data_IF_019934895403
#
_entry.id   IF_019934895403
#
_cell.length_a   1.000
_cell.length_b   1.000
_cell.length_c   1.000
_cell.angle_alpha   90.00
_cell.angle_beta   90.00
_cell.angle_gamma   90.00
#
_symmetry.space_group_name_H-M   'P 1'
#
loop_
_entity.id
_entity.type
_entity.pdbx_description
1 polymer ?
#
# COMPACT_ATOMS: atom_id res chain seq x y z
N UNK A 1 -11.21 23.28 -10.95
CA UNK A 1 -10.86 22.51 -10.55
C UNK A 1 -11.28 21.83 -9.18
N UNK A 2 -10.53 22.38 -8.53
CA UNK A 2 -10.63 22.21 -6.74
C UNK A 2 -11.72 22.25 -6.41
N UNK A 3 -12.95 23.09 -7.15
CA UNK A 3 -14.27 22.98 -6.68
C UNK A 3 -15.07 22.43 -6.96
N UNK A 4 -15.13 21.48 -8.27
CA UNK A 4 -15.49 20.35 -8.48
C UNK A 4 -14.99 18.96 -7.89
N UNK A 5 -13.76 19.05 -7.20
CA UNK A 5 -13.19 17.92 -6.20
C UNK A 5 -14.00 18.03 -5.37
N UNK A 6 -14.00 19.35 -4.71
CA UNK A 6 -15.09 19.32 -3.46
C UNK A 6 -16.41 19.25 -3.15
N UNK A 7 -17.38 19.32 -4.70
CA UNK A 7 -18.63 19.43 -4.81
C UNK A 7 -18.71 17.21 -4.71
N UNK A 8 -18.00 16.93 -5.68
CA UNK A 8 -17.97 15.59 -5.67
C UNK A 8 -17.85 14.59 -4.34
N UNK A 9 -16.78 15.14 -3.24
CA UNK A 9 -16.39 14.81 -1.83
C UNK A 9 -17.83 14.95 -0.73
N UNK A 10 -18.55 16.21 -1.06
CA UNK A 10 -19.59 16.52 -0.25
C UNK A 10 -20.57 15.66 -0.98
N UNK A 11 -21.04 15.48 -2.08
CA UNK A 11 -22.10 14.17 -2.41
C UNK A 11 -21.63 12.93 -2.31
N UNK A 12 -20.20 12.38 -2.04
CA UNK A 12 -20.03 10.88 -1.59
C UNK A 12 -20.41 10.93 0.13
N UNK A 13 -19.95 12.02 0.53
CA UNK A 13 -20.05 12.39 2.31
C UNK A 13 -21.75 11.99 2.51
N UNK A 14 -22.51 12.70 1.62
CA UNK A 14 -23.88 12.87 1.79
C UNK A 14 -24.65 11.51 1.45
N UNK A 15 -23.88 10.58 0.14
CA UNK A 15 -24.17 9.33 -0.26
C UNK A 15 -23.99 8.28 1.41
N UNK A 16 -22.69 8.39 1.69
CA UNK A 16 -22.45 7.37 3.02
C UNK A 16 -23.25 7.73 4.01
N UNK A 17 -23.52 9.07 3.93
CA UNK A 17 -25.13 9.50 5.44
C UNK A 17 -25.89 8.76 5.08
N UNK A 18 -26.71 8.51 4.29
CA UNK A 18 -27.77 7.89 3.61
C UNK A 18 -28.24 6.52 3.49
N UNK A 19 -26.49 6.01 3.63
CA UNK A 19 -26.52 5.07 3.72
C UNK A 19 -26.55 3.98 5.31
N UNK A 20 -26.02 4.81 5.85
CA UNK A 20 -25.76 4.46 6.97
C UNK A 20 -27.13 5.10 7.89
N UNK A 21 -27.77 6.05 7.48
CA UNK A 21 -29.15 5.76 8.03
C UNK A 21 -30.04 4.97 8.06
N UNK A 22 -29.82 4.55 6.52
CA UNK A 22 -31.20 2.75 6.28
C UNK A 22 -30.70 2.30 7.21
N UNK A 23 -29.74 1.87 6.95
CA UNK A 23 -29.12 0.82 8.40
C UNK A 23 -29.03 0.92 9.64
N UNK A 24 -29.48 2.11 9.99
CA UNK A 24 -29.89 2.33 11.38
C UNK A 24 -31.52 2.47 11.92
N UNK A 25 -32.35 2.47 10.33
CA UNK A 25 -33.51 2.56 10.44
C UNK A 25 -34.15 1.10 10.80
N UNK A 26 -34.82 0.46 11.95
CA UNK A 26 -35.16 -0.60 12.15
C UNK A 26 -36.90 -0.54 11.24
N UNK A 27 -36.68 -1.27 10.37
CA UNK A 27 -38.14 -1.76 9.16
C UNK A 27 -38.88 -1.34 8.86
N UNK A 28 -38.93 0.05 8.81
CA UNK A 28 -40.25 0.85 8.56
C UNK A 28 -40.56 2.35 7.87
N UNK A 29 -38.78 2.56 7.39
CA UNK A 29 -38.81 3.67 6.66
C UNK A 29 -39.29 3.15 5.02
N UNK A 30 -40.44 4.41 4.41
CA UNK A 30 -40.83 4.27 3.37
C UNK A 30 -40.14 4.16 2.32
N UNK A 31 -39.82 3.01 1.30
CA UNK A 31 -38.58 2.90 0.81
C UNK A 31 -39.00 4.29 -0.60
N UNK A 32 -39.82 4.75 -0.62
CA UNK A 32 -40.50 5.47 -1.24
C UNK A 32 -39.05 7.36 -1.00
N UNK A 33 -38.88 7.61 0.59
CA UNK A 33 -38.65 8.48 0.76
C UNK A 33 -36.86 8.30 0.43
N UNK A 34 -36.29 7.21 0.90
CA UNK A 34 -35.04 6.23 0.54
C UNK A 34 -34.62 6.84 -1.08
N UNK A 35 -35.58 6.23 -1.70
CA UNK A 35 -35.02 6.38 -3.72
C UNK A 35 -35.51 7.94 -3.78
N UNK A 36 -36.71 8.67 -3.43
CA UNK A 36 -36.05 10.37 -3.51
C UNK A 36 -34.91 11.26 -3.28
N UNK A 37 -34.16 10.32 -2.23
CA UNK A 37 -33.16 11.17 -1.66
C UNK A 37 -32.36 10.47 -2.68
N UNK A 38 -32.01 9.32 -3.05
CA UNK A 38 -30.98 8.73 -4.28
C UNK A 38 -31.10 9.59 -5.22
N UNK A 39 -32.50 9.78 -5.96
CA UNK A 39 -32.96 10.19 -7.25
C UNK A 39 -31.89 11.76 -6.87
N UNK A 40 -32.15 12.55 -5.86
CA UNK A 40 -31.59 13.55 -5.98
C UNK A 40 -30.63 13.51 -6.26
N UNK A 41 -29.41 12.72 -5.37
CA UNK A 41 -27.99 12.72 -5.25
C UNK A 41 -27.40 12.10 -6.67
N UNK A 42 -28.26 11.23 -7.17
CA UNK A 42 -27.83 11.05 -8.71
C UNK A 42 -28.08 12.25 -9.57
N UNK A 43 -29.07 12.65 -9.96
CA UNK A 43 -29.41 14.16 -10.63
C UNK A 43 -28.43 15.47 -10.07
N UNK A 44 -27.79 15.02 -9.05
CA UNK A 44 -26.86 16.50 -8.61
C UNK A 44 -24.83 15.97 -9.23
N UNK A 45 -25.00 14.57 -8.92
CA UNK A 45 -23.85 13.88 -9.62
C UNK A 45 -24.20 14.27 -11.15
N UNK A 46 -24.81 14.14 -11.78
CA UNK A 46 -24.93 14.13 -13.41
C UNK A 46 -24.89 15.95 -13.65
N UNK A 47 -24.88 16.74 -13.06
CA UNK A 47 -24.71 17.88 -13.17
C UNK A 47 -22.71 18.27 -12.85
N UNK A 48 -22.65 17.97 -11.82
CA UNK A 48 -21.04 17.79 -11.54
C UNK A 48 -19.98 17.11 -12.25
N UNK A 49 -20.55 15.76 -12.85
CA UNK A 49 -19.62 15.31 -13.63
C UNK A 49 -19.46 15.84 -15.11
N UNK A 50 -18.20 16.11 -15.36
CA UNK A 50 -18.20 16.74 -16.65
C UNK A 50 -16.83 17.12 -16.80
N UNK A 51 -16.42 17.71 -18.23
CA UNK A 51 -15.07 17.50 -18.72
C UNK A 51 -14.20 18.24 -18.44
N UNK A 52 -14.41 19.28 -17.17
CA UNK A 52 -13.45 19.63 -15.94
C UNK A 52 -12.70 18.93 -15.12
N UNK A 53 -13.30 17.91 -14.39
CA UNK A 53 -12.84 16.45 -13.83
C UNK A 53 -11.43 16.15 -14.23
N UNK A 54 -10.52 15.77 -13.38
CA UNK A 54 -9.48 15.15 -13.85
C UNK A 54 -8.82 13.76 -12.95
N UNK A 55 -9.50 13.49 -12.00
CA UNK A 55 -9.21 12.52 -11.21
C UNK A 55 -10.74 12.04 -11.00
N UNK A 56 -10.89 10.68 -10.72
CA UNK A 56 -12.18 10.21 -10.51
C UNK A 56 -12.04 8.30 -10.31
N UNK A 57 -12.18 8.12 -8.53
CA UNK A 57 -12.47 6.53 -8.24
C UNK A 57 -13.34 6.39 -8.19
N UNK A 58 -14.06 4.86 -8.57
CA UNK A 58 -15.05 4.49 -8.28
C UNK A 58 -15.51 3.58 -6.74
N UNK A 59 -13.95 3.06 -6.62
CA UNK A 59 -14.20 2.14 -5.65
C UNK A 59 -14.65 3.18 -3.80
N UNK A 60 -14.22 4.83 -4.08
CA UNK A 60 -14.60 5.29 -3.31
C UNK A 60 -16.10 5.95 -3.35
N UNK A 61 -17.14 5.10 -4.11
CA UNK A 61 -18.29 5.63 -4.25
C UNK A 61 -19.43 3.92 -3.88
N UNK A 62 -20.46 4.58 -3.13
CA UNK A 62 -21.64 3.12 -3.06
C UNK A 62 -22.04 2.50 -4.42
N UNK A 63 -22.15 1.63 -4.16
CA UNK A 63 -21.99 0.16 -5.47
C UNK A 63 -23.32 1.26 -6.28
N UNK A 64 -24.33 1.65 -5.65
CA UNK A 64 -25.48 2.11 -6.18
C UNK A 64 -25.33 3.34 -7.46
N UNK A 65 -23.91 4.00 -7.06
CA UNK A 65 -24.00 5.37 -7.53
C UNK A 65 -22.43 4.96 -8.45
N UNK A 66 -22.00 3.92 -8.84
CA UNK A 66 -20.95 3.66 -10.15
C UNK A 66 -21.93 3.17 -11.09
N UNK A 67 -22.77 2.72 -11.38
CA UNK A 67 -23.55 2.60 -12.64
C UNK A 67 -23.85 4.04 -13.00
N UNK A 68 -24.35 5.62 -11.95
CA UNK A 68 -24.57 6.43 -12.69
C UNK A 68 -23.11 6.93 -13.20
N UNK A 69 -22.01 6.62 -12.43
CA UNK A 69 -20.59 7.21 -12.79
C UNK A 69 -20.09 6.22 -13.94
N UNK A 70 -20.67 5.09 -14.14
CA UNK A 70 -20.44 4.12 -15.48
C UNK A 70 -21.27 4.68 -16.16
N UNK A 71 -22.06 5.54 -16.90
CA UNK A 71 -23.06 6.12 -17.50
C UNK A 71 -22.66 7.38 -18.10
N UNK A 72 -22.11 8.21 -17.12
CA UNK A 72 -21.58 9.12 -17.41
C UNK A 72 -20.05 9.16 -17.70
N UNK A 73 -19.47 8.24 -17.83
CA UNK A 73 -18.30 8.02 -18.84
C UNK A 73 -17.66 9.24 -19.76
N UNK A 74 -18.46 9.21 -20.73
CA UNK A 74 -18.49 9.70 -21.69
C UNK A 74 -18.22 11.32 -21.93
N UNK A 75 -18.91 12.01 -20.17
CA UNK A 75 -19.03 13.17 -20.54
C UNK A 75 -17.49 13.61 -19.78
N UNK A 76 -16.52 13.14 -19.44
CA UNK A 76 -15.72 13.20 -18.25
C UNK A 76 -14.00 12.89 -19.18
N UNK A 77 -14.37 14.08 -20.18
CA UNK A 77 -13.26 14.10 -20.90
C UNK A 77 -11.88 14.95 -20.87
N UNK A 78 -11.92 15.53 -19.65
CA UNK A 78 -10.67 16.03 -19.47
C UNK A 78 -10.47 15.46 -18.30
N UNK A 79 -10.49 13.67 -17.93
CA UNK A 79 -9.82 12.70 -17.21
C UNK A 79 -8.69 12.90 -17.46
N UNK A 80 -7.60 12.79 -16.21
CA UNK A 80 -6.00 12.11 -16.38
C UNK A 80 -6.01 11.08 -15.52
N UNK A 81 -6.71 10.84 -14.16
CA UNK A 81 -6.86 9.44 -13.96
C UNK A 81 -8.18 8.89 -13.47
N UNK A 82 -8.50 7.51 -13.93
CA UNK A 82 -9.47 6.60 -14.04
C UNK A 82 -9.58 5.69 -13.31
N UNK A 83 -9.63 5.21 -12.26
CA UNK A 83 -9.52 4.41 -11.03
C UNK A 83 -11.07 3.37 -11.13
N UNK A 84 -11.10 2.58 -11.48
CA UNK A 84 -12.74 2.27 -11.60
C UNK A 84 -12.66 0.85 -10.29
N UNK A 85 -10.94 0.67 -10.18
CA UNK A 85 -11.34 -0.35 -9.25
C UNK A 85 -11.76 -1.90 -9.80
N UNK A 86 -12.78 -2.93 -9.00
CA UNK A 86 -13.11 -3.71 -9.40
C UNK A 86 -14.38 -3.39 -9.97
N UNK A 87 -14.72 -3.91 -11.53
CA UNK A 87 -16.05 -3.44 -12.12
C UNK A 87 -17.00 -4.73 -11.94
N UNK A 88 -16.97 -5.59 -11.35
CA UNK A 88 -18.25 -6.62 -11.37
C UNK A 88 -18.85 -6.60 -10.35
N UNK A 89 -19.37 -5.56 -9.98
CA UNK A 89 -20.48 -5.31 -8.98
C UNK A 89 -21.75 -5.76 -9.59
N UNK A 90 -21.96 -7.31 -9.65
CA UNK A 90 -22.96 -8.10 -10.47
C UNK A 90 -23.36 -7.73 -11.37
N UNK A 91 -22.77 -7.18 -12.72
CA UNK A 91 -23.05 -6.30 -14.02
C UNK A 91 -22.29 -7.30 -14.67
N UNK A 92 -23.35 -7.50 -16.01
CA UNK A 92 -22.58 -8.61 -17.18
C UNK A 92 -21.46 -7.34 -17.14
N UNK A 93 -20.27 -8.31 -18.01
CA UNK A 93 -18.82 -7.67 -18.15
C UNK A 93 -18.84 -7.16 -19.61
N UNK A 94 -20.24 -7.74 -20.50
CA UNK A 94 -20.09 -7.44 -21.89
C UNK A 94 -20.64 -5.95 -21.36
N UNK A 95 -21.48 -5.66 -21.45
CA UNK A 95 -21.85 -4.32 -21.10
C UNK A 95 -21.34 -3.17 -20.47
N UNK A 96 -20.76 -3.58 -19.50
CA UNK A 96 -19.59 -2.59 -19.07
C UNK A 96 -18.32 -2.29 -19.90
N UNK A 97 -18.00 -3.30 -20.44
CA UNK A 97 -17.00 -3.44 -21.85
C UNK A 97 -17.13 -2.17 -22.17
N UNK A 98 -18.52 -2.20 -23.12
CA UNK A 98 -19.00 -0.90 -24.30
C UNK A 98 -18.61 0.37 -23.61
N UNK A 99 -19.41 0.27 -22.46
CA UNK A 99 -19.22 1.75 -21.75
C UNK A 99 -18.31 2.16 -20.86
N UNK A 100 -16.96 1.22 -20.87
CA UNK A 100 -15.91 1.77 -20.90
C UNK A 100 -15.12 2.09 -22.00
N UNK A 101 -15.23 1.54 -23.00
CA UNK A 101 -14.58 1.54 -24.64
C UNK A 101 -14.95 2.69 -25.23
N UNK A 102 -16.09 3.55 -24.84
CA UNK A 102 -17.50 4.41 -25.45
C UNK A 102 -15.97 5.58 -24.64
N UNK A 103 -16.25 5.19 -23.00
CA UNK A 103 -15.77 6.57 -22.33
C UNK A 103 -14.07 6.82 -22.49
N UNK A 104 -13.25 6.02 -22.39
CA UNK A 104 -12.43 6.45 -22.72
C UNK A 104 -11.85 6.80 -24.34
N UNK A 105 -12.50 6.04 -25.35
CA UNK A 105 -12.47 6.86 -26.45
C UNK A 105 -12.49 8.30 -26.62
N UNK A 106 -13.06 9.11 -25.50
CA UNK A 106 -13.21 10.51 -25.65
C UNK A 106 -12.51 11.24 -24.35
N UNK A 107 -11.01 10.29 -23.85
CA UNK A 107 -10.43 10.88 -22.47
C UNK A 107 -8.82 10.99 -23.41
N UNK A 108 -8.53 11.61 -24.04
CA UNK A 108 -7.22 12.18 -24.36
C UNK A 108 -6.46 12.32 -23.94
N UNK A 109 -6.59 12.43 -22.26
CA UNK A 109 -5.48 13.24 -21.47
C UNK A 109 -5.41 12.03 -20.49
N UNK A 110 -6.08 10.73 -20.53
CA UNK A 110 -5.73 10.20 -19.59
C UNK A 110 -4.30 9.83 -19.31
N UNK A 111 -3.58 9.78 -18.12
CA UNK A 111 -2.29 9.34 -17.51
C UNK A 111 -2.34 8.35 -16.39
N UNK A 112 -3.33 7.88 -16.15
CA UNK A 112 -3.80 6.97 -15.39
C UNK A 112 -4.91 6.13 -14.96
N UNK A 113 -4.84 4.72 -15.85
CA UNK A 113 -6.10 4.04 -15.81
C UNK A 113 -5.66 2.39 -14.72
N UNK A 114 -6.92 2.10 -14.01
CA UNK A 114 -6.79 1.26 -13.03
C UNK A 114 -8.09 0.47 -13.39
N UNK A 115 -7.83 -0.97 -13.93
CA UNK A 115 -9.79 -1.59 -13.57
C UNK A 115 -9.48 -3.19 -13.25
N UNK A 116 -8.92 -3.33 -11.97
CA UNK A 116 -8.50 -4.70 -11.42
C UNK A 116 -9.77 -5.48 -12.05
N UNK A 117 -9.75 -7.15 -12.23
CA UNK A 117 -10.38 -8.58 -12.46
C UNK A 117 -10.95 -7.81 -13.67
N UNK A 118 -11.64 -7.47 -13.79
CA UNK A 118 -12.75 -6.99 -15.20
C UNK A 118 -12.27 -6.30 -16.61
N UNK A 119 -11.02 -6.05 -16.47
CA UNK A 119 -10.14 -5.59 -17.52
C UNK A 119 -10.19 -6.69 -18.99
N UNK A 120 -10.13 -6.21 -19.91
CA UNK A 120 -10.05 -6.95 -21.51
C UNK A 120 -9.33 -7.01 -22.42
N UNK A 121 -8.84 -7.41 -23.17
CA UNK A 121 -7.64 -7.07 -24.47
C UNK A 121 -8.78 -5.87 -25.43
N UNK A 122 -9.58 -6.02 -25.08
CA UNK A 122 -10.74 -4.95 -26.23
C UNK A 122 -10.68 -3.65 -25.41
N UNK A 123 -10.51 -3.58 -23.85
CA UNK A 123 -10.47 -2.11 -23.28
C UNK A 123 -8.99 -1.51 -23.40
N UNK A 124 -8.04 -2.63 -23.33
CA UNK A 124 -7.11 -2.24 -23.43
C UNK A 124 -6.55 -1.88 -24.74
N UNK A 125 -7.16 -2.30 -25.67
CA UNK A 125 -6.91 -1.93 -26.73
C UNK A 125 -7.53 -0.47 -27.22
N UNK A 126 -8.37 -0.45 -26.56
CA UNK A 126 -9.22 1.15 -26.71
C UNK A 126 -8.26 2.36 -25.68
N UNK A 127 -7.92 1.83 -25.14
CA UNK A 127 -7.35 2.55 -24.00
C UNK A 127 -5.96 3.46 -24.63
N UNK A 128 -5.28 2.40 -24.89
CA UNK A 128 -4.12 2.30 -25.73
C UNK A 128 -4.06 3.29 -27.34
N UNK A 129 -5.43 2.90 -28.01
CA UNK A 129 -5.25 3.72 -29.53
C UNK A 129 -5.72 5.23 -28.93
N UNK A 130 -6.82 5.51 -27.76
CA UNK A 130 -7.18 6.59 -27.92
C UNK A 130 -7.07 7.94 -26.34
N UNK A 131 -5.87 7.14 -25.28
CA UNK A 131 -5.01 7.78 -24.34
C UNK A 131 -3.61 7.87 -24.75
N UNK A 132 -2.89 8.71 -25.28
CA UNK A 132 -1.74 8.88 -26.22
C UNK A 132 -0.86 8.96 -24.54
N UNK A 133 -0.93 9.65 -23.93
CA UNK A 133 -0.78 10.36 -22.41
C UNK A 133 -0.21 9.09 -21.48
N UNK A 134 -1.34 8.06 -21.33
CA UNK A 134 -0.67 6.68 -20.41
C UNK A 134 0.51 6.55 -20.38
N UNK A 135 0.46 6.81 -18.68
CA UNK A 135 1.90 6.18 -18.38
C UNK A 135 1.70 5.45 -17.01
N UNK A 136 0.92 4.98 -16.69
CA UNK A 136 0.13 4.03 -15.54
C UNK A 136 -0.92 2.88 -15.72
N UNK A 137 -0.90 1.81 -16.05
CA UNK A 137 -1.91 1.00 -16.24
C UNK A 137 -1.82 -0.27 -15.03
N UNK A 138 -3.15 -0.11 -14.41
CA UNK A 138 -3.56 -1.72 -13.22
C UNK A 138 -4.35 -2.32 -13.83
N UNK A 139 -3.98 -3.33 -14.56
CA UNK A 139 -5.36 -4.37 -15.07
C UNK A 139 -4.99 -5.90 -13.99
N UNK A 140 -4.39 -5.43 -12.86
CA UNK A 140 -4.40 -6.50 -11.89
C UNK A 140 -5.35 -7.81 -11.92
N UNK A 141 -5.22 -8.88 -11.82
CA UNK A 141 -6.42 -10.14 -11.46
C UNK A 141 -7.45 -10.10 -13.17
N UNK A 142 -6.99 -9.15 -13.54
CA UNK A 142 -7.83 -9.69 -15.44
C UNK A 142 -7.44 -10.94 -15.72
N UNK A 143 -8.69 -11.90 -15.87
CA UNK A 143 -7.82 -13.05 -16.43
C UNK A 143 -8.24 -12.86 -18.05
N UNK A 144 -9.18 -11.82 -18.61
CA UNK A 144 -9.68 -11.47 -20.24
C UNK A 144 -8.20 -10.81 -20.72
N UNK A 145 -6.72 -10.61 -19.82
CA UNK A 145 -6.14 -9.74 -20.45
C UNK A 145 -5.29 -10.69 -20.58
N UNK A 146 -4.84 -10.82 -22.21
CA UNK A 146 -3.57 -12.16 -22.62
C UNK A 146 -2.25 -11.34 -23.48
N UNK A 147 -1.80 -12.25 -24.26
CA UNK A 147 -0.62 -11.74 -25.31
C UNK A 147 -0.91 -10.88 -26.17
N UNK A 148 -2.31 -10.61 -26.46
CA UNK A 148 -2.73 -9.58 -27.43
C UNK A 148 -3.07 -8.35 -27.02
N UNK A 149 -2.95 -8.36 -25.79
CA UNK A 149 -3.16 -6.68 -25.37
C UNK A 149 -1.54 -6.33 -25.44
N UNK A 150 -0.45 -6.95 -24.96
CA UNK A 150 0.82 -6.32 -25.60
C UNK A 150 1.06 -5.89 -26.71
N UNK A 151 0.34 -6.05 -27.93
CA UNK A 151 0.79 -5.48 -29.32
C UNK A 151 -0.19 -3.96 -29.13
N UNK A 152 -1.10 -3.92 -28.14
CA UNK A 152 -1.43 -2.61 -28.19
C UNK A 152 -0.62 -1.73 -27.07
N UNK A 153 -0.24 -2.73 -25.97
CA UNK A 153 0.87 -1.38 -25.08
C UNK A 153 2.13 -0.94 -25.91
N UNK A 154 2.44 -1.97 -26.62
CA UNK A 154 3.96 -1.01 -27.39
C UNK A 154 3.43 0.20 -28.54
N UNK A 155 2.32 0.13 -28.56
CA UNK A 155 2.02 1.64 -29.29
C UNK A 155 2.10 2.61 -28.25
N UNK A 156 1.88 2.21 -26.90
CA UNK A 156 1.72 3.53 -25.92
C UNK A 156 3.35 4.00 -24.88
N UNK A 157 3.74 4.75 -26.14
CA UNK A 157 5.59 5.43 -25.94
C UNK A 157 6.06 5.67 -25.06
N UNK A 158 4.83 6.52 -23.59
CA UNK A 158 5.11 6.97 -22.55
C UNK A 158 4.98 6.21 -21.40
N UNK A 159 4.06 5.09 -22.17
CA UNK A 159 4.08 4.23 -20.58
C UNK A 159 5.29 3.73 -19.86
N UNK A 160 4.88 3.83 -18.72
CA UNK A 160 5.81 3.71 -18.01
C UNK A 160 5.92 2.54 -16.37
N UNK A 161 4.34 2.49 -16.14
CA UNK A 161 4.13 1.44 -15.42
C UNK A 161 2.64 0.72 -15.48
N UNK A 162 3.35 -0.62 -15.35
CA UNK A 162 2.15 -1.54 -16.24
C UNK A 162 1.74 -2.82 -15.53
N UNK A 163 0.80 -2.66 -14.69
CA UNK A 163 0.47 -3.94 -13.30
C UNK A 163 -0.78 -4.77 -14.06
N UNK A 164 0.22 -6.07 -14.48
CA UNK A 164 -0.56 -7.36 -15.12
C UNK A 164 -0.31 -8.75 -14.16
N UNK A 165 -0.13 -8.81 -12.61
CA UNK A 165 -0.38 -9.62 -12.25
C UNK A 165 -2.02 -10.45 -12.21
N UNK A 166 -1.87 -12.01 -12.01
CA UNK A 166 -2.85 -12.96 -12.13
C UNK A 166 -4.00 -12.44 -13.28
N UNK A 167 -3.09 -12.28 -14.58
CA UNK A 167 -3.36 -12.11 -15.89
C UNK A 167 -3.87 -13.52 -16.49
N UNK A 168 -3.63 -13.47 -17.93
CA UNK A 168 -3.44 -14.38 -18.84
C UNK A 168 -2.32 -13.90 -19.86
N UNK A 169 -1.53 -13.50 -18.88
CA UNK A 169 -0.09 -12.65 -20.21
C UNK A 169 0.78 -13.75 -19.51
N UNK A 170 1.34 -14.32 -20.60
CA UNK A 170 2.48 -15.13 -20.62
C UNK A 170 4.01 -14.70 -20.44
N UNK A 171 4.98 -15.34 -20.10
CA UNK A 171 6.42 -15.14 -20.30
C UNK A 171 6.94 -14.48 -21.49
N UNK A 172 6.20 -14.88 -22.15
CA UNK A 172 7.01 -14.55 -23.81
C UNK A 172 6.15 -12.90 -24.16
N UNK A 173 5.11 -12.61 -23.01
CA UNK A 173 4.11 -11.22 -23.45
C UNK A 173 4.74 -10.34 -22.61
N UNK A 174 5.16 -10.84 -21.33
CA UNK A 174 6.33 -9.95 -20.54
C UNK A 174 7.61 -9.30 -21.51
N UNK A 175 8.43 -10.72 -21.58
CA UNK A 175 9.49 -10.65 -22.29
C UNK A 175 8.94 -9.85 -23.78
N UNK A 176 8.27 -9.43 -24.77
CA UNK A 176 8.00 -8.46 -25.26
C UNK A 176 8.05 -7.44 -24.69
N UNK A 177 7.20 -7.28 -24.22
CA UNK A 177 6.70 -5.85 -23.20
C UNK A 177 8.06 -5.35 -22.79
N UNK A 178 8.91 -6.00 -21.96
CA UNK A 178 10.07 -5.21 -21.64
C UNK A 178 10.95 -4.90 -22.83
N UNK A 179 11.34 -5.75 -23.72
CA UNK A 179 12.41 -5.31 -25.06
C UNK A 179 11.60 -4.62 -26.17
N UNK A 180 10.03 -4.15 -25.79
CA UNK A 180 9.58 -3.57 -27.09
C UNK A 180 9.66 -1.81 -26.25
N UNK A 181 9.52 -2.10 -24.70
CA UNK A 181 9.54 -0.84 -23.66
C UNK A 181 10.90 -0.51 -23.02
N UNK A 182 11.82 0.32 -23.85
CA UNK A 182 13.05 0.39 -22.85
C UNK A 182 12.96 1.46 -21.68
N UNK A 183 12.00 2.10 -21.36
CA UNK A 183 11.95 3.05 -20.52
C UNK A 183 10.12 2.65 -19.19
N UNK A 184 10.21 1.52 -19.21
CA UNK A 184 9.38 0.99 -18.67
C UNK A 184 10.06 0.38 -17.14
N UNK A 185 9.52 1.51 -16.32
CA UNK A 185 10.04 1.59 -14.35
C UNK A 185 9.44 0.48 -13.79
N UNK A 186 7.98 0.33 -13.88
CA UNK A 186 7.54 -0.67 -13.05
C UNK A 186 5.78 -2.01 -13.58
N UNK A 187 6.57 -2.76 -13.09
CA UNK A 187 5.69 -3.87 -13.80
C UNK A 187 4.86 -4.57 -12.63
N UNK A 188 4.98 -4.03 -11.65
CA UNK A 188 4.35 -4.84 -10.08
C UNK A 188 4.72 -6.24 -10.19
N UNK A 189 3.67 -6.83 -9.36
CA UNK A 189 4.21 -8.49 -8.80
C UNK A 189 4.66 -9.22 -10.20
N UNK A 190 5.48 -9.71 -10.58
CA UNK A 190 5.44 -10.50 -11.65
C UNK A 190 6.49 -12.26 -10.94
N UNK A 191 5.64 -13.10 -10.68
CA UNK A 191 5.91 -14.75 -10.36
C UNK A 191 7.64 -15.32 -10.73
N UNK A 192 6.95 -14.78 -11.78
CA UNK A 192 7.56 -15.71 -13.38
C UNK A 192 8.87 -14.79 -13.95
N UNK A 193 9.23 -13.63 -13.39
CA UNK A 193 10.11 -12.34 -14.19
C UNK A 193 11.15 -13.17 -14.33
N UNK A 194 11.86 -13.63 -12.94
CA UNK A 194 13.19 -14.77 -13.15
C UNK A 194 13.31 -15.56 -14.72
N UNK A 195 12.30 -16.05 -14.99
CA UNK A 195 12.20 -16.92 -16.43
C UNK A 195 12.16 -16.32 -17.37
N UNK A 196 11.39 -14.73 -17.61
CA UNK A 196 10.96 -14.06 -18.54
C UNK A 196 12.71 -12.91 -18.73
N UNK A 197 13.79 -12.67 -17.87
CA UNK A 197 14.62 -12.78 -17.90
C UNK A 197 16.03 -13.66 -18.25
N UNK A 198 15.57 -15.02 -18.33
CA UNK A 198 16.28 -16.00 -18.69
C UNK A 198 16.01 -16.33 -20.32
N UNK A 199 14.38 -16.31 -20.66
CA UNK A 199 13.69 -15.85 -22.02
C UNK A 199 14.77 -15.31 -23.26
N UNK A 200 14.68 -13.73 -22.49
CA UNK A 200 15.44 -12.54 -22.65
C UNK A 200 16.35 -12.72 -23.06
N UNK A 201 17.59 -13.55 -22.20
CA UNK A 201 19.41 -13.48 -22.59
C UNK A 201 19.28 -14.58 -23.44
N UNK A 202 18.55 -15.50 -23.60
CA UNK A 202 18.23 -16.26 -24.39
C UNK A 202 18.24 -16.47 -26.05
N UNK A 203 17.21 -15.18 -25.90
CA UNK A 203 17.15 -14.85 -27.47
C UNK A 203 18.43 -14.20 -28.22
N UNK A 204 18.63 -14.81 -29.54
CA UNK A 204 19.87 -14.58 -30.37
C UNK A 204 19.64 -12.97 -30.78
N UNK A 205 18.32 -12.18 -31.07
CA UNK A 205 18.64 -10.88 -30.26
C UNK A 205 18.92 -10.13 -29.30
N UNK A 206 19.20 -10.86 -28.23
CA UNK A 206 19.67 -9.89 -27.07
C UNK A 206 21.20 -9.64 -27.20
N UNK A 207 21.22 -8.31 -26.90
CA UNK A 207 22.64 -7.40 -26.67
C UNK A 207 23.04 -7.60 -25.37
N UNK A 208 24.01 -8.25 -25.17
CA UNK A 208 24.55 -8.51 -23.22
C UNK A 208 24.88 -6.59 -23.04
N UNK A 209 24.88 -5.82 -23.41
CA UNK A 209 24.85 -4.74 -23.13
C UNK A 209 23.64 -3.75 -22.48
N UNK A 210 22.58 -4.27 -22.95
CA UNK A 210 20.90 -3.70 -22.92
C UNK A 210 20.68 -3.92 -21.76
N UNK A 211 20.33 -2.80 -20.50
CA UNK A 211 19.91 -2.69 -19.39
C UNK A 211 18.34 -2.37 -19.75
N UNK A 212 17.68 -2.71 -18.38
CA UNK A 212 16.37 -2.04 -18.31
C UNK A 212 16.20 -1.16 -17.19
N UNK A 213 15.26 -0.19 -17.36
CA UNK A 213 15.14 0.58 -16.40
C UNK A 213 14.35 0.41 -15.75
N UNK A 214 13.77 -1.04 -15.17
CA UNK A 214 12.71 -1.01 -14.11
C UNK A 214 13.83 -0.44 -12.98
N UNK A 215 12.65 -0.11 -11.92
CA UNK A 215 13.09 0.70 -10.48
C UNK A 215 12.38 -0.21 -9.48
N UNK A 216 11.38 -0.67 -9.96
CA UNK A 216 10.55 -1.79 -8.96
C UNK A 216 11.12 -3.47 -9.59
N UNK A 217 11.17 -4.02 -8.54
CA UNK A 217 11.10 -5.71 -9.06
C UNK A 217 10.40 -6.03 -7.51
N UNK A 218 8.97 -7.06 -7.69
CA UNK A 218 8.51 -7.96 -7.21
C UNK A 218 8.07 -9.08 -7.87
N UNK A 219 8.20 -10.28 -6.95
CA UNK A 219 8.21 -11.78 -7.25
C UNK A 219 8.56 -12.43 -5.79
N UNK A 220 7.77 -13.55 -5.74
CA UNK A 220 7.56 -14.68 -5.19
C UNK A 220 8.11 -15.94 -5.63
N UNK A 221 8.76 -15.68 -6.71
CA UNK A 221 9.52 -17.08 -7.17
C UNK A 221 10.19 -16.67 -7.98
N UNK A 222 11.53 -16.83 -7.28
CA UNK A 222 13.05 -16.27 -7.94
C UNK A 222 14.26 -17.32 -7.05
N UNK A 223 14.84 -17.56 -7.63
CA UNK A 223 16.00 -18.23 -7.36
C UNK A 223 17.27 -17.59 -7.57
N UNK A 224 18.69 -18.01 -7.38
CA UNK A 224 20.00 -17.42 -7.25
C UNK A 224 20.38 -17.08 -8.71
N UNK A 225 19.97 -17.63 -9.72
CA UNK A 225 20.40 -17.36 -11.01
C UNK A 225 19.60 -16.19 -11.47
N UNK A 226 18.33 -16.48 -11.12
CA UNK A 226 17.17 -15.25 -11.65
C UNK A 226 17.98 -13.93 -11.10
N UNK A 227 18.58 -13.97 -9.26
CA UNK A 227 18.76 -13.01 -9.14
C UNK A 227 20.00 -11.95 -9.46
N UNK A 228 20.97 -12.91 -9.92
CA UNK A 228 22.36 -12.73 -10.89
C UNK A 228 20.98 -11.77 -12.08
N UNK A 229 21.06 -12.56 -13.06
CA UNK A 229 19.72 -11.76 -14.21
C UNK A 229 19.34 -10.56 -13.89
N UNK A 230 18.80 -10.21 -12.55
CA UNK A 230 18.54 -9.05 -12.27
C UNK A 230 19.37 -8.08 -12.17
N UNK A 231 20.59 -8.28 -11.11
CA UNK A 231 21.40 -7.49 -11.19
C UNK A 231 21.95 -6.93 -12.38
N UNK A 232 22.32 -7.81 -13.43
CA UNK A 232 22.95 -7.16 -14.62
C UNK A 232 22.08 -7.13 -15.25
N UNK A 233 21.33 -6.69 -15.55
CA UNK A 233 19.71 -6.56 -16.65
C UNK A 233 19.02 -5.01 -16.23
N UNK A 234 18.86 -5.26 -15.04
CA UNK A 234 18.23 -4.15 -13.96
C UNK A 234 18.79 -3.29 -12.56
N UNK A 235 19.86 -2.49 -13.33
CA UNK A 235 20.83 -2.09 -12.28
C UNK A 235 19.93 -0.78 -11.74
N UNK A 236 18.91 -0.35 -12.13
CA UNK A 236 18.32 0.95 -11.58
C UNK A 236 17.59 0.33 -10.44
N UNK A 237 17.20 -0.51 -9.91
CA UNK A 237 16.06 -1.09 -8.90
C UNK A 237 16.62 -0.78 -8.05
N UNK A 238 15.43 0.03 -7.38
CA UNK A 238 15.29 1.21 -5.64
C UNK A 238 14.15 0.54 -5.01
N UNK A 239 13.27 -0.28 -5.49
CA UNK A 239 12.40 -1.65 -4.61
C UNK A 239 12.55 -2.32 -5.13
N UNK A 240 12.94 -3.30 -3.97
CA UNK A 240 12.83 -5.07 -3.72
C UNK A 240 12.12 -5.56 -3.13
N UNK A 241 11.60 -6.49 -3.64
CA UNK A 241 10.55 -7.02 -2.68
C UNK A 241 10.65 -8.64 -2.95
N UNK A 242 11.06 -9.83 -2.63
CA UNK A 242 11.55 -11.16 -2.37
C UNK A 242 10.62 -12.07 -1.76
N UNK A 243 10.29 -13.15 -1.83
CA UNK A 243 10.33 -14.27 -1.10
C UNK A 243 11.53 -15.22 -1.17
N UNK A 244 11.70 -15.50 0.05
CA UNK A 244 13.20 -16.15 0.05
C UNK A 244 12.22 -17.77 0.69
N UNK A 245 13.26 -18.89 -0.54
CA UNK A 245 13.50 -19.85 -0.39
C UNK A 245 14.71 -20.41 -0.12
N UNK A 246 14.54 -21.87 -0.29
CA UNK A 246 15.48 -22.68 -0.44
C UNK A 246 16.62 -22.52 -1.64
N UNK A 247 16.08 -22.42 -2.69
CA UNK A 247 16.74 -21.98 -3.67
C UNK A 247 17.37 -20.42 -3.68
N UNK A 248 17.37 -19.77 -2.58
CA UNK A 248 18.24 -18.57 -2.30
C UNK A 248 19.26 -18.99 -1.53
N UNK A 249 20.37 -18.75 -1.42
CA UNK A 249 21.48 -19.51 -0.48
C UNK A 249 22.13 -18.35 -0.06
N UNK A 250 22.54 -17.01 -0.70
CA UNK A 250 23.12 -15.81 -0.63
C UNK A 250 22.07 -14.22 -0.79
N UNK A 251 21.64 -14.00 0.23
CA UNK A 251 21.34 -12.20 -0.21
C UNK A 251 22.11 -11.59 -0.30
N UNK A 252 23.28 -11.91 0.30
CA UNK A 252 24.49 -10.15 -0.14
C UNK A 252 24.70 -10.14 -1.38
N UNK A 253 24.03 -10.95 -2.63
CA UNK A 253 24.56 -10.61 -3.97
C UNK A 253 23.91 -8.67 -3.98
N UNK A 254 22.65 -8.77 -3.24
CA UNK A 254 21.86 -7.74 -3.67
C UNK A 254 22.61 -6.32 -3.17
N UNK A 255 23.59 -6.43 -2.93
CA UNK A 255 24.12 -5.23 -2.39
C UNK A 255 24.52 -4.25 -3.83
N UNK A 256 25.28 -5.57 -4.80
CA UNK A 256 25.29 -5.10 -6.12
C UNK A 256 24.13 -4.18 -6.90
N UNK A 257 23.13 -3.99 -6.48
CA UNK A 257 22.10 -2.84 -6.56
C UNK A 257 22.21 -1.45 -5.73
N UNK A 258 23.37 -0.47 -6.43
CA UNK A 258 23.46 0.56 -5.91
C UNK A 258 22.41 1.69 -5.86
N UNK A 259 20.94 1.52 -6.59
CA UNK A 259 20.22 2.17 -6.17
C UNK A 259 19.04 1.58 -4.85
N UNK A 260 19.30 0.41 -4.60
CA UNK A 260 18.81 -0.17 -3.82
C UNK A 260 18.81 0.82 -2.64
N UNK A 261 16.71 1.39 -2.44
CA UNK A 261 16.63 1.68 -0.92
C UNK A 261 14.98 1.83 -0.07
N UNK A 262 14.86 0.70 -0.82
CA UNK A 262 13.57 -0.59 -0.37
C UNK A 262 13.87 -1.62 -0.46
N UNK A 263 13.59 -2.01 0.74
CA UNK A 263 13.86 -3.90 1.02
C UNK A 263 12.72 -4.61 1.14
N UNK A 264 11.97 -5.22 0.91
CA UNK A 264 10.71 -5.93 1.37
C UNK A 264 11.52 -7.43 1.51
N UNK A 265 11.79 -8.46 2.24
CA UNK A 265 11.74 -9.75 2.29
C UNK A 265 11.12 -10.77 3.06
N UNK A 266 10.81 -11.84 2.49
CA UNK A 266 9.73 -12.60 3.01
C UNK A 266 10.43 -14.29 2.82
N UNK A 267 9.61 -14.76 4.54
CA UNK A 267 10.05 -15.87 4.40
C UNK A 267 11.58 -16.26 4.58
N UNK A 268 12.44 -15.55 5.80
CA UNK A 268 13.56 -15.91 5.86
C UNK A 268 14.00 -16.43 6.82
N UNK A 269 15.55 -16.10 7.09
CA UNK A 269 16.15 -15.92 8.71
C UNK A 269 17.19 -14.56 8.73
N UNK A 270 17.08 -14.09 9.55
CA UNK A 270 17.98 -12.48 9.64
C UNK A 270 18.96 -13.27 9.99
N UNK A 271 19.95 -13.62 10.30
CA UNK A 271 21.42 -14.48 10.69
C UNK A 271 21.36 -15.52 9.36
N UNK A 272 20.64 -16.42 9.97
CA UNK A 272 21.09 -17.81 8.85
C UNK A 272 20.72 -17.19 6.97
N UNK A 273 20.07 -16.64 6.46
CA UNK A 273 19.75 -16.32 5.10
C UNK A 273 20.61 -15.07 4.78
N UNK A 274 21.69 -14.36 5.85
CA UNK A 274 22.84 -13.37 5.82
C UNK A 274 21.97 -11.55 5.62
N UNK A 275 20.58 -11.62 6.19
CA UNK A 275 19.90 -9.90 6.28
C UNK A 275 20.81 -9.40 6.83
N UNK A 276 21.57 -9.32 7.80
CA UNK A 276 22.76 -8.63 8.69
C UNK A 276 23.42 -8.07 8.16
N UNK A 277 24.29 -9.08 6.90
CA UNK A 277 25.61 -9.08 6.15
C UNK A 277 25.26 -7.82 4.78
N UNK A 278 23.74 -8.80 3.98
CA UNK A 278 22.87 -7.60 3.19
C UNK A 278 23.27 -5.91 4.02
N UNK A 279 22.65 -6.29 4.67
CA UNK A 279 22.45 -4.77 5.32
C UNK A 279 23.99 -3.61 5.82
N UNK A 280 24.52 -4.33 6.08
CA UNK A 280 26.11 -3.89 6.37
C UNK A 280 26.16 -3.51 5.00
N UNK A 281 26.88 -4.17 3.94
CA UNK A 281 27.36 -4.16 2.47
C UNK A 281 26.03 -3.19 1.55
N UNK A 282 24.94 -2.83 1.72
CA UNK A 282 23.96 -1.73 1.26
C UNK A 282 24.69 -0.23 1.93
N UNK A 283 25.56 -0.16 2.90
CA UNK A 283 26.11 1.21 3.23
C UNK A 283 25.01 2.27 3.41
N UNK A 284 24.13 2.16 4.53
CA UNK A 284 23.37 2.96 4.96
C UNK A 284 22.29 3.41 4.55
N UNK A 285 22.05 3.07 2.64
CA UNK A 285 21.04 3.46 1.73
C UNK A 285 19.72 3.31 2.09
N UNK A 286 19.47 2.12 2.81
CA UNK A 286 18.19 1.06 3.42
C UNK A 286 17.56 2.63 3.48
N UNK A 287 16.21 3.09 3.10
CA UNK A 287 15.17 4.19 3.70
C UNK A 287 14.09 3.57 3.65
N UNK A 288 13.48 2.04 3.73
CA UNK A 288 12.35 1.61 4.23
C UNK A 288 12.70 0.26 4.11
N UNK A 289 12.60 -0.58 5.33
CA UNK A 289 12.87 -2.41 5.38
C UNK A 289 11.64 -2.74 5.84
N UNK A 290 10.84 -3.98 5.35
CA UNK A 290 9.81 -4.63 5.49
C UNK A 290 10.23 -5.76 5.46
N UNK A 291 9.88 -6.79 6.70
CA UNK A 291 10.17 -7.73 6.92
C UNK A 291 9.02 -8.54 7.16
N UNK A 292 8.71 -9.75 6.71
CA UNK A 292 7.29 -10.58 6.62
C UNK A 292 7.92 -11.89 7.09
N UNK A 293 7.13 -12.89 7.72
CA UNK A 293 7.53 -13.94 8.02
C UNK A 293 9.07 -14.40 8.23
N UNK A 294 9.98 -13.39 8.89
CA UNK A 294 11.15 -13.28 9.19
C UNK A 294 11.18 -13.21 10.84
N UNK A 295 12.00 -14.83 11.00
CA UNK A 295 12.90 -15.30 12.21
C UNK A 295 13.55 -15.08 12.80
N UNK A 296 14.45 -15.05 13.67
CA UNK A 296 16.18 -14.88 14.50
C UNK A 296 15.58 -13.55 13.91
N UNK A 297 14.66 -12.90 14.71
CA UNK A 297 14.61 -11.41 14.98
C UNK A 297 14.72 -11.00 16.48
N UNK A 298 15.77 -11.03 17.16
CA UNK A 298 16.16 -10.62 18.32
C UNK A 298 16.55 -9.11 18.54
N UNK A 299 16.53 -8.84 19.90
CA UNK A 299 17.79 -6.96 20.60
C UNK A 299 18.55 -6.66 19.54
N UNK A 300 19.18 -7.94 19.16
CA UNK A 300 20.59 -7.81 18.37
C UNK A 300 20.49 -7.27 17.19
N UNK A 301 19.43 -8.29 16.44
CA UNK A 301 19.35 -7.38 14.90
C UNK A 301 18.38 -6.60 14.75
N UNK A 302 17.50 -5.48 16.00
CA UNK A 302 17.20 -4.41 15.72
C UNK A 302 18.04 -3.56 16.04
N UNK A 303 19.25 -3.77 16.95
CA UNK A 303 20.28 -2.51 16.86
C UNK A 303 20.71 -2.69 15.84
N UNK A 304 21.29 -4.00 15.41
CA UNK A 304 22.05 -3.93 13.85
C UNK A 304 21.33 -2.72 12.68
N UNK A 305 19.74 -3.06 12.69
CA UNK A 305 19.33 -2.58 11.67
C UNK A 305 19.24 -0.93 11.98
N UNK A 306 19.06 -0.81 13.01
CA UNK A 306 19.63 0.70 13.61
C UNK A 306 20.84 1.42 13.09
N UNK A 307 21.89 0.55 13.58
CA UNK A 307 23.34 1.03 12.66
C UNK A 307 23.58 1.15 11.80
N UNK A 308 23.36 0.16 10.76
CA UNK A 308 23.15 -0.55 9.30
C UNK A 308 22.51 0.39 8.25
N UNK A 309 21.17 0.95 8.85
CA UNK A 309 19.94 1.54 8.27
C UNK A 309 19.62 2.81 8.56
N UNK A 310 20.69 3.60 9.44
CA UNK A 310 20.37 5.09 9.83
C UNK A 310 19.52 6.17 9.51
N UNK A 311 19.53 5.89 8.35
CA UNK A 311 18.56 6.56 7.47
C UNK A 311 17.40 5.90 7.20
N UNK A 312 16.74 5.17 8.00
CA UNK A 312 15.80 4.59 8.05
C UNK A 312 14.52 5.61 8.30
N UNK A 313 13.53 5.34 7.22
CA UNK A 313 12.46 6.17 7.84
C UNK A 313 10.46 4.98 7.89
N UNK A 314 11.19 4.36 6.87
CA UNK A 314 9.76 2.83 7.40
C UNK A 314 10.02 1.54 7.67
N UNK A 315 9.86 1.15 9.04
CA UNK A 315 10.06 0.10 9.22
C UNK A 315 8.82 -0.95 9.70
N UNK A 316 8.97 -1.97 9.08
CA UNK A 316 7.46 -3.15 9.11
C UNK A 316 8.04 -4.32 9.50
N UNK A 317 7.82 -4.98 10.45
CA UNK A 317 7.81 -6.27 10.95
C UNK A 317 6.49 -6.91 10.90
N UNK A 318 5.71 -8.08 9.53
CA UNK A 318 4.45 -8.81 9.84
C UNK A 318 4.91 -9.79 9.56
N UNK A 319 4.03 -10.54 10.84
CA UNK A 319 4.27 -11.98 11.13
C UNK A 319 5.26 -12.30 11.46
N UNK A 320 6.17 -11.59 11.84
CA UNK A 320 7.60 -12.03 12.77
C UNK A 320 7.75 -12.43 14.06
N UNK A 321 8.58 -13.24 14.64
CA UNK A 321 8.63 -13.67 15.62
C UNK A 321 10.08 -13.10 16.49
N UNK A 322 9.65 -11.47 17.05
CA UNK A 322 11.00 -10.77 17.52
C UNK A 322 10.54 -11.65 19.21
N UNK A 323 11.55 -12.38 19.41
CA UNK A 323 12.14 -13.18 20.69
C UNK A 323 13.49 -12.30 21.40
N UNK A 324 13.49 -12.43 22.13
CA UNK A 324 14.10 -12.14 23.15
C UNK A 324 15.28 -13.26 23.57
N UNK A 325 16.18 -13.74 22.85
CA UNK A 325 17.61 -14.98 23.01
C UNK A 325 18.54 -14.60 23.42
N UNK A 326 18.68 -13.65 23.69
CA UNK A 326 20.08 -13.01 23.82
C UNK A 326 20.34 -11.45 24.89
N UNK A 327 21.38 -11.72 26.58
CA UNK A 327 21.06 -10.84 27.18
C UNK A 327 22.10 -9.74 26.82
N UNK A 328 22.41 -9.47 25.63
CA UNK A 328 23.47 -8.55 25.74
C UNK A 328 23.18 -7.16 25.96
N UNK A 329 24.03 -6.67 26.70
CA UNK A 329 23.63 -5.48 27.01
C UNK A 329 24.54 -4.40 26.39
N UNK A 330 24.34 -3.59 25.27
CA UNK A 330 24.83 -2.49 24.86
C UNK A 330 24.79 -1.33 25.58
N UNK A 331 26.32 -1.33 26.16
CA UNK A 331 26.37 0.17 26.82
C UNK A 331 26.31 1.63 26.63
N UNK A 332 26.67 1.61 25.21
CA UNK A 332 26.69 2.70 24.14
C UNK A 332 26.54 2.43 22.62
N UNK A 333 25.34 2.82 21.95
CA UNK A 333 25.76 2.68 20.51
C UNK A 333 26.28 3.79 19.64
N UNK A 334 26.72 3.64 19.03
CA UNK A 334 27.43 4.90 18.12
C UNK A 334 26.74 5.70 16.95
N UNK A 335 25.77 5.51 17.13
CA UNK A 335 24.78 6.14 16.33
C UNK A 335 22.94 5.91 17.14
N UNK A 336 22.55 6.45 17.15
CA UNK A 336 21.48 6.83 17.96
C UNK A 336 19.81 6.25 17.10
N UNK A 337 19.74 5.21 18.04
CA UNK A 337 18.77 4.19 17.08
C UNK A 337 18.01 4.78 16.36
N UNK A 338 17.10 4.25 15.40
CA UNK A 338 15.71 4.62 14.87
C UNK A 338 15.92 6.31 14.57
N UNK A 339 16.59 7.09 14.82
CA UNK A 339 16.59 8.60 15.14
C UNK A 339 15.52 9.45 13.54
N UNK A 340 15.85 8.89 12.80
CA UNK A 340 15.08 9.07 11.48
C UNK A 340 13.96 8.81 10.99
N UNK A 341 12.73 7.37 11.82
CA UNK A 341 11.88 6.40 12.01
C UNK A 341 10.99 7.57 11.60
N UNK A 342 10.22 7.51 10.93
CA UNK A 342 8.91 8.29 10.60
C UNK A 342 7.22 7.56 10.72
N UNK A 343 7.84 5.99 10.38
CA UNK A 343 6.64 5.34 9.76
C UNK A 343 7.14 3.91 10.62
N UNK A 344 6.15 3.26 11.70
CA UNK A 344 6.72 2.41 12.27
C UNK A 344 5.55 0.56 12.22
N UNK A 345 5.50 -0.17 11.76
CA UNK A 345 4.63 -1.14 11.85
C UNK A 345 4.91 -2.10 12.82
N UNK A 346 4.07 -2.91 13.29
CA UNK A 346 4.80 -3.92 14.05
C UNK A 346 3.93 -4.75 14.25
N UNK A 347 2.95 -5.59 13.15
CA UNK A 347 2.47 -6.95 13.18
C UNK A 347 2.70 -7.97 13.27
N UNK A 348 3.30 -8.41 14.62
CA UNK A 348 4.16 -9.49 14.69
C UNK A 348 4.18 -9.59 16.26
N UNK A 349 4.61 -11.31 16.55
CA UNK A 349 4.65 -11.79 17.81
C UNK A 349 6.03 -10.84 18.48
N UNK A 350 5.84 -10.30 19.61
CA UNK A 350 6.58 -9.28 20.04
C UNK A 350 6.52 -8.94 21.47
N UNK A 351 7.84 -9.31 22.26
CA UNK A 351 7.51 -8.70 23.75
C UNK A 351 8.02 -7.82 23.66
N UNK A 352 7.75 -7.49 24.86
CA UNK A 352 7.26 -5.85 25.67
C UNK A 352 8.33 -5.21 25.31
N UNK A 353 9.79 -6.21 25.86
CA UNK A 353 11.53 -5.32 25.80
C UNK A 353 11.72 -4.67 24.60
N UNK A 354 11.26 -5.69 23.54
CA UNK A 354 11.68 -5.46 22.02
C UNK A 354 10.67 -4.10 21.84
N UNK A 355 9.16 -3.95 22.36
CA UNK A 355 8.73 -2.90 22.02
C UNK A 355 9.30 -1.67 22.86
N UNK A 356 9.44 -1.84 23.62
CA UNK A 356 9.99 -0.56 24.64
C UNK A 356 11.37 -0.46 23.93
N UNK A 357 12.18 -1.14 23.19
CA UNK A 357 13.35 -0.35 22.44
C UNK A 357 12.90 0.50 21.42
N UNK A 358 12.46 -0.26 20.76
CA UNK A 358 11.59 0.65 19.22
C UNK A 358 11.21 2.02 19.58
N UNK A 359 9.93 1.68 20.26
CA UNK A 359 9.35 2.78 21.34
C UNK A 359 10.34 4.30 21.72
N UNK A 360 11.17 3.54 22.72
CA UNK A 360 11.80 4.78 23.25
C UNK A 360 12.51 5.73 22.10
N UNK A 361 13.25 4.82 21.26
CA UNK A 361 14.14 5.07 20.72
C UNK A 361 13.67 6.11 18.90
N UNK A 362 12.57 5.82 18.74
CA UNK A 362 11.88 6.66 17.21
C UNK A 362 11.58 8.23 17.76
N UNK A 363 11.98 8.89 18.05
CA UNK A 363 11.99 10.23 18.49
C UNK A 363 11.05 11.12 17.33
N UNK A 364 11.03 10.45 15.67
CA UNK A 364 10.32 11.43 14.83
C UNK A 364 9.44 10.65 14.40
N UNK A 365 9.01 9.68 15.31
CA UNK A 365 7.56 8.56 14.53
C UNK A 365 6.38 9.46 14.57
N UNK A 366 5.97 9.27 13.33
CA UNK A 366 4.64 10.36 13.12
C UNK A 366 3.33 9.03 13.08
N UNK A 367 3.72 7.53 12.71
CA UNK A 367 3.26 7.07 12.38
C UNK A 367 2.99 5.85 13.38
N UNK A 368 2.47 4.83 13.94
CA UNK A 368 2.52 3.57 14.46
C UNK A 368 1.28 2.59 14.60
N UNK A 369 1.63 1.10 14.29
CA UNK A 369 0.68 0.70 13.81
C UNK A 369 1.39 -0.64 14.81
N UNK A 370 0.78 -1.31 15.82
CA UNK A 370 0.92 -2.79 16.89
C UNK A 370 -0.23 -3.37 16.36
N UNK A 371 0.00 -4.59 16.41
CA UNK A 371 -0.84 -6.00 15.57
C UNK A 371 -1.00 -6.28 17.27
N UNK A 372 -2.19 -7.22 17.39
CA UNK A 372 -2.84 -7.97 18.76
C UNK A 372 -1.71 -9.10 19.11
N UNK A 373 -0.82 -9.13 18.66
CA UNK A 373 0.03 -10.19 19.59
C UNK A 373 1.48 -9.51 19.81
N UNK A 374 1.59 -8.36 20.85
CA UNK A 374 2.41 -7.14 21.02
C UNK A 374 2.04 -7.25 22.45
N UNK A 375 3.04 -7.46 23.41
CA UNK A 375 3.12 -7.62 24.85
C UNK A 375 3.21 -5.97 25.13
N UNK A 376 1.86 -5.21 24.61
CA UNK A 376 2.40 -3.27 24.37
C UNK A 376 1.09 -3.75 25.87
N UNK A 377 1.26 -2.71 27.03
CA UNK A 377 0.60 -2.55 28.19
C UNK A 377 1.02 -1.04 28.81
N UNK A 378 0.17 -0.25 29.52
CA UNK A 378 0.05 0.63 30.35
C UNK A 378 1.44 0.92 30.89
N UNK A 379 2.22 -0.12 31.64
CA UNK A 379 3.58 -0.06 32.05
C UNK A 379 4.63 0.27 31.09
N UNK A 380 4.17 -0.37 29.86
CA UNK A 380 5.45 -0.29 29.03
C UNK A 380 4.90 1.01 28.30
N UNK A 381 4.13 1.21 27.94
CA UNK A 381 4.32 2.99 27.74
C UNK A 381 4.28 4.15 28.62
N UNK A 382 4.08 3.79 30.02
CA UNK A 382 4.90 4.29 30.56
C UNK A 382 6.53 4.43 30.49
N UNK A 383 6.68 3.72 30.67
CA UNK A 383 8.63 3.72 30.53
C UNK A 383 8.82 4.51 29.26
N UNK A 384 8.03 3.87 28.19
CA UNK A 384 8.44 4.60 26.87
C UNK A 384 7.99 6.18 26.90
N UNK A 385 7.19 7.03 27.68
CA UNK A 385 6.93 7.92 27.37
C UNK A 385 7.98 9.15 28.45
N UNK A 386 8.48 7.74 29.57
CA UNK A 386 9.63 8.48 30.28
C UNK A 386 11.14 9.28 29.80
N UNK A 387 11.15 8.24 28.40
CA UNK A 387 12.36 8.55 27.71
C UNK A 387 11.95 9.01 25.85
N UNK A 388 10.58 9.13 25.32
CA UNK A 388 10.55 9.41 24.54
C UNK A 388 8.87 10.08 24.72
N UNK A 389 8.81 11.84 24.29
CA UNK A 389 7.09 12.02 24.86
C UNK A 389 6.45 11.64 23.32
N UNK A 390 7.23 11.29 22.45
CA UNK A 390 6.85 10.93 20.82
C UNK A 390 6.08 11.95 20.22
N UNK A 391 6.11 13.42 20.51
CA UNK A 391 5.97 14.43 20.30
C UNK A 391 5.37 14.96 18.78
N UNK A 392 6.36 13.89 18.05
CA UNK A 392 5.59 14.34 16.24
C UNK A 392 4.73 13.34 16.24
N UNK A 393 4.42 12.26 16.80
CA UNK A 393 2.98 11.42 16.78
C UNK A 393 1.78 11.92 16.20
N UNK A 394 2.01 11.49 14.82
CA UNK A 394 0.49 12.25 14.20
C UNK A 394 -1.09 11.52 14.32
N UNK A 395 -0.49 10.07 14.08
CA UNK A 395 -1.87 8.41 14.06
C UNK A 395 -0.83 7.38 15.16
N UNK A 396 -1.81 6.97 16.14
CA UNK A 396 -1.49 5.32 16.59
C UNK A 396 -2.63 4.75 16.57
N UNK A 397 -2.04 3.47 15.58
CA UNK A 397 -3.12 2.24 15.54
C UNK A 397 -2.63 0.71 16.50
N UNK A 398 -3.73 0.43 17.32
CA UNK A 398 -3.10 -0.63 18.45
C UNK A 398 -4.91 -1.89 17.77
N UNK A 399 -3.94 -2.51 17.23
CA UNK A 399 -5.30 -3.75 17.08
C UNK A 399 -5.98 -4.29 18.12
N UNK A 400 -5.49 -4.86 19.19
CA UNK A 400 -5.50 -5.34 20.23
C UNK A 400 -5.10 -4.95 21.29
N UNK A 401 -5.15 -5.00 22.28
CA UNK A 401 -4.29 -5.19 24.03
C UNK A 401 -4.95 -5.65 25.21
N UNK A 402 -4.63 -6.70 25.82
CA UNK A 402 -5.53 -6.99 27.15
C UNK A 402 -5.06 -5.36 28.29
N UNK A 403 -3.86 -5.28 27.99
CA UNK A 403 -3.74 -4.21 29.21
C UNK A 403 -3.39 -2.90 29.14
N UNK A 404 -3.37 -2.25 27.75
CA UNK A 404 -4.24 -0.92 27.57
C UNK A 404 -5.31 -0.36 28.19
N UNK A 405 -4.94 0.88 28.79
CA UNK A 405 -6.47 1.43 29.57
C UNK A 405 -6.64 3.08 29.28
N UNK A 406 -7.27 3.15 29.45
CA UNK A 406 -7.44 4.74 29.61
C UNK A 406 -6.52 5.66 30.17
N UNK A 407 -5.59 5.46 30.77
CA UNK A 407 -4.66 6.07 31.66
C UNK A 407 -3.43 5.66 30.39
N UNK A 408 -3.21 5.64 29.38
CA UNK A 408 -2.06 5.51 28.09
C UNK A 408 -2.80 6.72 27.27
N UNK A 409 -3.99 6.57 27.00
CA UNK A 409 -5.07 7.37 26.05
C UNK A 409 -4.74 8.65 27.01
N UNK A 410 -4.77 8.78 28.51
CA UNK A 410 -4.07 10.51 28.71
C UNK A 410 -2.53 11.02 28.76
N UNK A 411 -2.06 9.50 28.68
CA UNK A 411 -0.57 9.42 28.59
C UNK A 411 -0.35 10.34 27.41
N UNK A 412 -0.81 9.79 25.82
CA UNK A 412 -0.64 10.27 25.01
C UNK A 412 -1.60 11.10 24.68
N UNK A 413 -2.48 12.23 25.12
CA UNK A 413 -3.02 13.12 24.88
C UNK A 413 -2.39 14.58 25.96
N UNK A 414 -1.75 13.93 27.01
CA UNK A 414 -0.60 14.74 27.57
C UNK A 414 0.98 14.44 26.82
N UNK A 415 1.23 14.44 25.79
CA UNK A 415 2.70 14.42 25.58
C UNK A 415 2.81 14.24 24.27
N UNK A 416 1.91 13.89 23.30
CA UNK A 416 1.57 14.35 22.01
C UNK A 416 0.28 15.23 21.07
N UNK A 417 1.12 16.05 21.12
CA UNK A 417 0.49 17.97 20.69
C UNK A 417 -0.03 17.80 19.41
N UNK A 418 0.79 16.44 18.27
CA UNK A 418 0.61 16.34 17.12
C UNK A 418 -0.20 14.97 16.78
N UNK A 419 -1.26 14.72 17.60
CA UNK A 419 -1.85 13.18 17.59
C UNK A 419 -3.37 13.50 16.84
N UNK A 420 -3.74 13.02 15.72
CA UNK A 420 -4.63 13.15 14.58
C UNK A 420 -5.76 12.34 14.69
N UNK A 421 -5.39 11.43 14.70
CA UNK A 421 -5.83 9.54 15.09
C UNK A 421 -5.60 8.71 16.03
N UNK A 422 -6.37 8.38 17.01
CA UNK A 422 -6.04 7.05 17.89
C UNK A 422 -7.39 6.61 17.72
N UNK A 423 -7.26 5.12 16.82
CA UNK A 423 -7.82 4.12 16.39
C UNK A 423 -7.87 2.90 16.87
N UNK A 424 -8.91 2.40 17.09
CA UNK A 424 -9.13 0.88 17.36
C UNK A 424 -9.24 0.47 18.78
N UNK A 425 -9.74 1.61 19.52
CA UNK A 425 -9.59 1.91 21.26
C UNK A 425 -11.10 0.61 21.42
N UNK A 426 -11.66 0.56 20.67
CA UNK A 426 -12.70 -0.72 21.18
C UNK A 426 -11.83 -1.96 21.30
N UNK A 427 -10.84 -2.55 20.79
CA UNK A 427 -10.19 -3.36 20.74
C UNK A 427 -9.64 -3.46 22.35
N UNK A 428 -9.20 -2.61 23.03
CA UNK A 428 -8.43 -2.38 24.23
C UNK A 428 -9.38 -2.51 25.66
N UNK A 429 -9.06 -4.16 25.87
CA UNK A 429 -9.87 -4.88 26.96
C UNK A 429 -10.06 -3.99 28.47
N UNK A 430 -9.02 -3.33 29.03
CA UNK A 430 -8.99 -2.28 30.05
C UNK A 430 -9.73 -1.11 29.61
N UNK A 431 -10.48 -0.63 28.64
CA UNK A 431 -11.15 0.34 28.19
C UNK A 431 -12.97 -0.29 28.52
N UNK A 432 -13.92 0.56 28.86
CA UNK A 432 -15.20 0.06 29.18
C UNK A 432 -15.77 1.05 27.47
N UNK A 433 -16.75 0.57 27.06
CA UNK A 433 -17.96 1.52 25.92
C UNK A 433 -18.20 2.64 26.45
N UNK A 434 -18.44 2.81 27.96
CA UNK A 434 -19.00 3.85 28.50
C UNK A 434 -17.49 4.72 28.58
N UNK A 435 -16.41 4.47 28.68
CA UNK A 435 -15.33 5.13 29.22
C UNK A 435 -14.86 5.65 27.75
N UNK A 436 -15.08 5.08 26.80
CA UNK A 436 -14.96 5.81 24.83
C UNK A 436 -15.62 6.57 24.83
N UNK A 437 -17.12 6.43 25.13
CA UNK A 437 -18.35 7.40 24.84
C UNK A 437 -17.94 8.64 25.62
N UNK A 438 -17.55 8.25 26.53
CA UNK A 438 -17.39 9.87 27.58
C UNK A 438 -15.80 10.46 27.32
N UNK A 439 -15.00 9.72 27.20
CA UNK A 439 -13.81 10.90 26.23
C UNK A 439 -14.57 11.32 24.71
N UNK A 440 -14.89 10.54 24.05
CA UNK A 440 -15.48 11.41 22.46
C UNK A 440 -16.19 12.34 23.03
N UNK A 441 -17.09 12.88 24.02
CA UNK A 441 -17.73 13.73 24.39
C UNK A 441 -16.98 14.54 24.81
N UNK A 442 -16.16 14.38 25.83
CA UNK A 442 -14.86 15.45 25.98
C UNK A 442 -14.13 16.07 25.08
N UNK A 443 -13.68 15.24 24.08
CA UNK A 443 -12.97 15.86 22.88
C UNK A 443 -13.85 16.99 22.32
N UNK A 444 -15.15 16.54 21.96
CA UNK A 444 -16.13 17.17 21.40
C UNK A 444 -16.08 18.18 21.84
N UNK A 445 -16.47 18.41 23.30
CA UNK A 445 -16.50 19.75 24.55
C UNK A 445 -15.38 20.51 24.69
N UNK A 446 -14.69 20.17 24.44
CA UNK A 446 -13.30 20.73 24.13
C UNK A 446 -12.46 21.14 22.82
N UNK A 447 -13.55 21.10 21.89
CA UNK A 447 -12.80 20.96 20.31
C UNK A 447 -11.71 20.64 20.01
N UNK A 448 -11.28 19.62 20.42
CA UNK A 448 -10.05 18.41 20.14
C UNK A 448 -10.08 17.71 18.89
N UNK A 449 -9.44 18.13 17.89
CA UNK A 449 -9.51 17.45 16.77
C UNK A 449 -9.23 16.12 16.66
N UNK A 450 -9.70 15.09 17.23
CA UNK A 450 -8.78 13.77 17.05
C UNK A 450 -9.88 12.98 16.77
N UNK A 451 -9.37 12.15 15.83
CA UNK A 451 -10.27 11.21 15.35
C UNK A 451 -10.17 9.73 16.02
N UNK A 452 -11.18 9.04 16.29
CA UNK A 452 -10.77 7.61 17.36
C UNK A 452 -11.61 7.19 16.71
N UNK A 453 -12.39 6.81 15.32
CA UNK A 453 -13.27 5.88 14.38
C UNK A 453 -12.26 4.89 14.31
N UNK A 454 -12.72 3.83 14.48
CA UNK A 454 -12.47 2.21 14.26
C UNK A 454 -11.89 2.18 13.09
N UNK A 455 -10.73 1.87 12.03
CA UNK A 455 -10.47 1.61 10.62
C UNK A 455 -10.87 0.38 10.15
N UNK A 456 -11.06 -0.86 11.29
CA UNK A 456 -11.35 -1.94 10.90
C UNK A 456 -12.68 -2.25 10.92
N UNK A 457 -13.43 -1.92 9.76
CA UNK A 457 -15.03 -2.37 9.73
C UNK A 457 -15.27 -3.80 10.37
N UNK A 458 -15.76 -3.43 11.99
CA UNK A 458 -16.22 -5.15 12.45
C UNK A 458 -17.06 -5.66 11.51
N UNK A 459 -16.85 -7.06 10.85
CA UNK A 459 -17.54 -7.28 10.01
C UNK A 459 -18.43 -8.38 10.64
#
# INVERSE_FOLDING_TARGET
>A
IKFTCQKLEALRSIMNLINETKNSYNDFAPIGVFLSEVNVVVSLIEVVVHGNLRTIEFAAWPKIMRHVLYNNLHNMTGLEVLDLGSGSAGWRTSDIEKIIINGVATMPNLVSFTLCFDCTDNIIGAVSQNCPRLRYLDVTASRSVTDRSIAALLKSRVLREVKLFRTSVSTVGYANLLLGHSRLEDIGRCDDIGDVLEDIRNKESYRYDKEFHLRAFESRNVAMNHLYLLISMCPYITRLSLMCDERISDLTILAALENLTELKLLSCYFYADRIKTLIELTNSRITTLHLEHVEEIDRSALVYISQFCPEIRNLTFYNCELLDHTTTHFRKLPIAPFKYLERMKCVADCDSVHLEFLLSHCTNVKFIQLGSSTGIGDTTMKKVFSQNPMTKLEELKILYSDDLSMRTVRLLMQNCENLRRLSELESWQGISSEEIQSFREELRVNNIDLDTSPTLSLA
#
